data_IF_576386220606
#
_entry.id   IF_576386220606
#
_cell.length_a   1.000
_cell.length_b   1.000
_cell.length_c   1.000
_cell.angle_alpha   90.00
_cell.angle_beta   90.00
_cell.angle_gamma   90.00
#
_symmetry.space_group_name_H-M   'P 1'
#
loop_
_entity.id
_entity.type
_entity.pdbx_description
1 polymer ?
#
# COMPACT_ATOMS: atom_id res chain seq x y z
N UNK A 1 -8.00 -77.11 -9.29
CA UNK A 1 -6.89 -75.89 -8.55
C UNK A 1 -6.34 -75.28 -9.17
N UNK A 2 -6.09 -73.55 -8.39
CA UNK A 2 -4.91 -72.51 -8.63
C UNK A 2 -4.53 -72.20 -9.88
N UNK A 3 -3.85 -70.85 -10.11
CA UNK A 3 -4.07 -69.92 -9.66
C UNK A 3 -3.79 -68.98 -11.24
N UNK A 4 -4.38 -68.12 -11.74
CA UNK A 4 -3.79 -66.94 -12.86
C UNK A 4 -3.01 -65.84 -12.01
N UNK A 5 -2.22 -65.91 -12.18
CA UNK A 5 -1.34 -64.15 -11.47
C UNK A 5 -1.46 -63.81 -12.87
N UNK A 6 -2.15 -62.73 -13.11
CA UNK A 6 -1.91 -60.82 -13.59
C UNK A 6 -1.70 -60.22 -12.96
N UNK A 7 -0.25 -59.76 -13.46
CA UNK A 7 -0.31 -58.30 -12.83
C UNK A 7 -0.95 -57.23 -13.48
N UNK A 8 -1.53 -56.54 -12.30
CA UNK A 8 -1.96 -55.13 -12.73
C UNK A 8 -1.11 -54.33 -13.08
N UNK A 9 -0.50 -53.76 -14.00
CA UNK A 9 0.38 -52.77 -14.25
C UNK A 9 -0.63 -51.28 -13.77
N UNK A 10 -0.39 -50.68 -12.61
CA UNK A 10 -0.78 -49.69 -12.38
C UNK A 10 0.39 -48.64 -13.16
N UNK A 11 -0.27 -47.95 -14.47
CA UNK A 11 0.43 -46.53 -14.77
C UNK A 11 0.56 -45.60 -14.03
N UNK A 12 2.09 -45.38 -13.16
CA UNK A 12 2.25 -44.66 -12.63
C UNK A 12 2.00 -43.32 -13.30
N UNK A 13 1.07 -42.35 -13.58
CA UNK A 13 1.07 -41.21 -14.08
C UNK A 13 2.22 -40.38 -13.39
N UNK A 14 2.99 -40.06 -13.13
CA UNK A 14 3.72 -38.87 -12.73
C UNK A 14 3.27 -37.63 -12.92
N UNK A 15 2.84 -37.08 -12.39
CA UNK A 15 2.28 -35.31 -12.27
C UNK A 15 3.87 -35.14 -11.73
N UNK A 16 4.48 -34.52 -13.66
CA UNK A 16 5.03 -33.86 -13.31
C UNK A 16 4.81 -32.12 -12.95
N UNK A 17 4.78 -32.08 -12.03
CA UNK A 17 3.99 -30.68 -11.18
C UNK A 17 5.30 -29.92 -11.85
N UNK A 18 5.44 -29.78 -13.35
CA UNK A 18 6.15 -28.66 -13.85
C UNK A 18 6.02 -27.20 -12.99
N UNK A 19 7.24 -26.66 -12.50
CA UNK A 19 6.97 -25.23 -11.32
C UNK A 19 7.34 -24.90 -12.79
N UNK A 20 6.35 -24.30 -13.94
CA UNK A 20 6.58 -23.34 -14.92
C UNK A 20 6.94 -21.89 -14.10
N UNK A 21 8.03 -21.38 -14.49
CA UNK A 21 8.19 -19.82 -13.78
C UNK A 21 7.23 -19.15 -14.40
N UNK A 22 6.85 -18.76 -13.07
CA UNK A 22 5.82 -17.68 -13.52
C UNK A 22 6.54 -16.47 -13.65
N UNK A 23 5.85 -16.18 -15.19
CA UNK A 23 6.90 -14.67 -15.86
C UNK A 23 5.80 -13.68 -14.82
N UNK A 24 6.38 -13.22 -14.16
CA UNK A 24 6.22 -11.58 -13.77
C UNK A 24 6.22 -11.11 -14.75
N UNK A 25 5.41 -10.63 -15.70
CA UNK A 25 4.93 -10.07 -16.92
C UNK A 25 4.96 -8.44 -15.59
N UNK A 26 6.50 -7.62 -15.77
CA UNK A 26 6.36 -6.56 -15.03
C UNK A 26 5.37 -6.06 -15.08
N UNK A 27 4.48 -5.63 -14.51
CA UNK A 27 3.22 -4.74 -15.15
C UNK A 27 3.58 -3.44 -14.60
N UNK A 28 3.81 -2.82 -15.46
CA UNK A 28 4.64 -1.19 -15.04
C UNK A 28 3.44 -0.84 -13.98
N UNK A 29 4.32 -0.51 -13.21
CA UNK A 29 3.48 -0.24 -11.51
C UNK A 29 3.22 1.47 -11.97
N UNK A 30 1.74 1.65 -11.96
CA UNK A 30 0.73 2.74 -12.39
C UNK A 30 -0.40 2.77 -11.71
N UNK A 31 0.24 2.86 -10.40
CA UNK A 31 -0.93 3.13 -9.52
C UNK A 31 -2.31 4.73 -9.87
N UNK A 32 -3.53 3.91 -10.35
CA UNK A 32 -4.42 5.05 -10.79
C UNK A 32 -4.48 6.46 -10.14
N UNK A 33 -4.23 6.33 -8.71
CA UNK A 33 -4.04 7.80 -7.49
C UNK A 33 -3.25 7.56 -6.87
N UNK A 34 -2.34 8.58 -7.02
CA UNK A 34 -1.12 8.77 -5.99
C UNK A 34 -1.67 9.78 -4.87
N UNK A 35 -1.50 9.68 -3.71
CA UNK A 35 -1.74 10.41 -2.37
C UNK A 35 -0.71 10.92 -2.39
N UNK A 36 -1.24 12.84 -2.36
CA UNK A 36 -0.69 13.84 -2.03
C UNK A 36 0.54 13.57 -0.75
N UNK A 37 1.56 14.05 -1.03
CA UNK A 37 2.45 14.61 0.47
C UNK A 37 2.11 15.56 1.51
N UNK A 38 1.30 16.03 1.34
CA UNK A 38 0.40 16.85 2.51
C UNK A 38 -0.42 15.94 3.02
N UNK A 39 -1.33 14.93 2.29
CA UNK A 39 -2.46 14.20 2.60
C UNK A 39 -1.32 13.14 3.20
N UNK A 40 -0.42 12.49 3.31
CA UNK A 40 0.36 11.75 4.02
C UNK A 40 0.65 12.08 5.07
N UNK A 41 1.39 13.34 5.19
CA UNK A 41 2.05 14.03 6.69
C UNK A 41 0.47 14.28 7.33
N UNK A 42 -0.51 14.57 7.08
CA UNK A 42 -1.76 15.20 7.88
C UNK A 42 -2.20 13.44 8.24
N UNK A 43 -1.90 12.44 7.97
CA UNK A 43 -2.52 11.08 7.94
C UNK A 43 -1.43 10.71 8.96
N UNK A 44 -0.05 11.32 8.98
CA UNK A 44 0.77 11.22 10.22
C UNK A 44 0.78 11.99 11.41
N UNK A 45 0.19 13.15 11.10
CA UNK A 45 0.00 13.95 12.74
C UNK A 45 -1.11 13.49 13.17
N UNK A 46 -2.55 13.32 12.47
CA UNK A 46 -3.65 12.87 13.14
C UNK A 46 -3.19 11.56 13.80
N UNK A 47 -2.74 10.73 13.64
CA UNK A 47 -2.14 9.16 14.03
C UNK A 47 -1.41 9.17 15.05
N UNK A 48 -0.79 10.44 14.92
CA UNK A 48 0.58 11.00 16.22
C UNK A 48 -0.19 11.10 17.31
N UNK A 49 -0.97 12.18 16.85
CA UNK A 49 -1.62 12.98 18.03
C UNK A 49 -2.35 12.13 19.09
N UNK A 50 -3.73 11.50 18.11
CA UNK A 50 -4.44 10.19 18.74
C UNK A 50 -3.38 9.65 19.47
N UNK A 51 -2.31 8.59 18.98
CA UNK A 51 -1.18 7.98 19.85
C UNK A 51 -0.88 8.26 21.18
N UNK A 52 -0.34 9.37 21.08
CA UNK A 52 -0.24 10.61 22.45
C UNK A 52 -1.58 10.53 23.45
N UNK A 53 -2.62 10.73 22.66
CA UNK A 53 -3.73 11.31 23.37
C UNK A 53 -4.29 9.73 24.34
N UNK A 54 -4.30 8.50 23.56
CA UNK A 54 -4.45 7.10 23.96
C UNK A 54 -2.90 7.33 25.52
N UNK A 55 -1.89 7.32 24.83
CA UNK A 55 -1.05 6.95 26.00
C UNK A 55 -1.39 7.72 27.05
N UNK A 56 -1.75 9.02 27.19
CA UNK A 56 -2.25 10.07 28.52
C UNK A 56 -3.63 9.20 29.42
N UNK A 57 -4.38 8.69 28.57
CA UNK A 57 -5.50 8.86 28.13
C UNK A 57 -5.64 7.27 29.51
N UNK A 58 -4.91 6.18 28.73
CA UNK A 58 -5.10 4.78 29.42
C UNK A 58 -4.44 4.65 31.13
N UNK A 59 -4.13 5.61 31.74
CA UNK A 59 -3.67 6.18 32.76
C UNK A 59 -4.52 6.82 33.54
N UNK A 60 -5.81 7.17 33.24
CA UNK A 60 -6.39 7.45 34.32
C UNK A 60 -8.16 6.88 34.32
N UNK A 61 -8.84 6.38 33.22
CA UNK A 61 -9.95 5.95 33.11
C UNK A 61 -10.10 4.66 32.35
N UNK A 62 -10.52 3.39 32.03
CA UNK A 62 -11.34 2.46 31.54
C UNK A 62 -12.06 2.90 30.39
N UNK A 63 -12.88 3.40 30.71
CA UNK A 63 -14.65 3.62 30.20
C UNK A 63 -15.03 5.28 29.56
N UNK A 64 -14.25 6.40 29.46
CA UNK A 64 -13.99 6.29 28.15
C UNK A 64 -13.26 6.79 27.26
N UNK A 65 -12.59 5.68 26.32
CA UNK A 65 -12.07 5.53 25.17
C UNK A 65 -12.03 6.81 24.13
N UNK A 66 -10.87 7.48 24.36
CA UNK A 66 -11.18 8.66 23.34
C UNK A 66 -11.17 7.82 22.09
N UNK A 67 -11.97 8.73 21.18
CA UNK A 67 -12.77 7.73 19.77
C UNK A 67 -11.00 7.61 19.10
N UNK A 68 -11.01 6.21 19.38
CA UNK A 68 -10.00 5.53 18.66
C UNK A 68 -9.63 5.66 17.44
N UNK A 69 -9.21 6.45 16.49
CA UNK A 69 -9.05 6.56 15.16
C UNK A 69 -8.35 5.11 14.40
N UNK A 70 -8.92 4.14 14.71
CA UNK A 70 -8.53 3.14 14.12
C UNK A 70 -8.00 3.16 12.82
N UNK A 71 -7.03 2.89 12.20
CA UNK A 71 -6.90 2.58 10.35
C UNK A 71 -8.14 2.42 9.69
N UNK A 72 -9.22 2.43 10.25
CA UNK A 72 -11.01 1.88 9.48
C UNK A 72 -11.28 3.00 9.65
N UNK A 73 -11.49 4.34 10.16
CA UNK A 73 -11.65 5.64 10.65
C UNK A 73 -10.72 6.41 9.95
N UNK A 74 -9.62 6.28 9.63
CA UNK A 74 -8.77 7.29 9.22
C UNK A 74 -9.18 6.73 7.32
N UNK A 75 -9.19 5.19 7.22
CA UNK A 75 -9.74 5.26 5.79
C UNK A 75 -10.84 5.46 5.27
N UNK A 76 -12.11 5.68 6.26
CA UNK A 76 -13.15 6.42 5.91
C UNK A 76 -13.00 7.53 5.59
N UNK A 77 -12.61 8.27 6.50
CA UNK A 77 -12.14 9.76 6.14
C UNK A 77 -11.32 10.36 4.47
N UNK A 78 -10.26 9.62 4.51
CA UNK A 78 -9.33 9.91 3.67
C UNK A 78 -9.64 9.34 2.41
N UNK A 79 -11.02 8.44 2.39
CA UNK A 79 -11.51 7.39 1.22
C UNK A 79 -10.26 6.47 0.43
N UNK A 80 -8.98 6.16 1.49
CA UNK A 80 -7.76 5.36 1.35
C UNK A 80 -8.20 4.23 1.78
N UNK A 81 -7.71 2.58 0.94
CA UNK A 81 -7.77 1.47 1.78
C UNK A 81 -6.91 1.32 3.45
N UNK A 82 -7.24 0.23 3.89
CA UNK A 82 -6.42 0.18 5.31
C UNK A 82 -5.57 -0.10 4.91
N UNK A 83 -5.08 -0.96 4.13
CA UNK A 83 -3.83 -1.31 4.36
C UNK A 83 -2.74 0.20 3.19
N UNK A 84 -3.39 0.52 2.71
CA UNK A 84 -3.10 2.13 2.07
C UNK A 84 -2.09 3.30 3.36
N UNK A 85 -3.09 3.04 4.40
CA UNK A 85 -3.22 3.22 5.81
C UNK A 85 -1.76 3.04 6.62
N UNK A 86 -1.70 1.85 6.46
CA UNK A 86 -0.92 1.23 7.57
C UNK A 86 0.74 1.35 6.78
N UNK A 87 0.74 1.18 5.67
CA UNK A 87 1.87 1.24 4.53
C UNK A 87 2.49 2.97 5.11
N UNK A 88 1.43 4.00 4.81
CA UNK A 88 1.73 5.10 5.16
C UNK A 88 2.17 5.54 6.63
N UNK A 89 1.45 5.01 7.88
CA UNK A 89 1.50 5.05 9.12
C UNK A 89 3.14 4.10 9.25
N UNK A 90 3.23 2.84 8.76
CA UNK A 90 4.42 1.89 8.88
C UNK A 90 6.00 2.92 8.61
N UNK A 91 5.87 3.39 7.10
CA UNK A 91 6.94 4.32 6.62
C UNK A 91 7.67 5.38 7.57
N UNK A 92 8.77 5.39 7.69
CA UNK A 92 8.94 6.56 8.81
C UNK A 92 9.63 7.23 7.93
N UNK A 93 9.46 7.25 6.67
CA UNK A 93 10.60 8.43 5.80
C UNK A 93 10.56 9.82 6.18
N UNK A 94 11.41 10.33 6.54
CA UNK A 94 11.50 11.58 6.85
C UNK A 94 12.93 12.35 5.81
N UNK A 95 12.46 12.60 4.91
CA UNK A 95 13.45 13.62 3.72
C UNK A 95 14.29 14.33 4.83
N UNK A 96 15.50 14.45 4.60
CA UNK A 96 16.66 15.62 4.93
C UNK A 96 16.05 16.95 4.36
N UNK A 97 16.56 18.24 4.71
CA UNK A 97 16.32 19.02 4.43
C UNK A 97 16.39 19.31 2.58
N UNK A 98 17.55 18.67 2.26
CA UNK A 98 17.86 18.87 0.82
C UNK A 98 17.25 17.87 -0.23
N UNK A 99 16.94 17.06 0.42
CA UNK A 99 16.15 15.97 -0.22
C UNK A 99 14.55 16.57 0.08
N UNK A 100 13.91 17.34 0.86
CA UNK A 100 12.83 17.77 0.52
C UNK A 100 12.66 18.64 -0.56
N UNK A 101 13.60 19.62 -0.70
CA UNK A 101 13.86 20.77 -1.32
C UNK A 101 13.83 20.13 -2.91
N UNK A 102 14.60 19.27 -3.30
CA UNK A 102 14.96 18.37 -4.14
C UNK A 102 13.60 18.20 -4.92
N UNK A 103 12.99 17.26 -4.27
CA UNK A 103 12.03 16.49 -3.97
C UNK A 103 10.42 17.79 -4.73
N UNK A 104 10.41 18.56 -4.27
CA UNK A 104 9.70 19.73 -4.33
C UNK A 104 9.95 20.42 -5.43
N UNK A 105 11.04 20.98 -5.63
CA UNK A 105 11.56 21.45 -7.25
C UNK A 105 10.96 20.41 -8.28
N UNK A 106 11.03 18.97 -8.07
CA UNK A 106 11.17 17.96 -9.06
C UNK A 106 9.26 17.97 -9.34
N UNK A 107 8.27 17.71 -8.46
CA UNK A 107 6.82 18.05 -8.09
C UNK A 107 6.89 19.23 -8.83
N UNK A 108 7.42 20.74 -9.21
CA UNK A 108 6.85 21.82 -10.00
C UNK A 108 6.93 21.54 -10.84
N UNK A 109 8.32 21.15 -11.38
CA UNK A 109 8.50 21.10 -12.89
C UNK A 109 7.90 20.32 -13.50
N UNK A 110 7.58 18.65 -12.65
CA UNK A 110 6.59 17.39 -13.78
C UNK A 110 5.53 18.16 -13.82
N UNK A 111 5.11 19.25 -12.62
CA UNK A 111 3.24 19.93 -12.81
C UNK A 111 3.52 20.59 -13.92
N UNK A 112 4.59 22.07 -14.26
CA UNK A 112 4.32 22.57 -15.52
C UNK A 112 4.93 21.64 -16.87
N UNK A 113 5.26 21.03 -16.79
CA UNK A 113 5.33 20.19 -17.73
C UNK A 113 4.30 19.31 -18.54
N UNK A 114 3.31 18.69 -17.12
CA UNK A 114 2.00 18.48 -17.49
C UNK A 114 1.25 19.43 -17.78
N UNK A 115 1.23 20.76 -17.19
CA UNK A 115 -0.13 22.07 -17.41
C UNK A 115 0.59 21.87 -19.07
N UNK A 116 1.80 21.84 -19.68
CA UNK A 116 2.09 22.27 -21.27
C UNK A 116 1.72 21.44 -22.00
N UNK A 117 2.12 19.99 -21.87
CA UNK A 117 1.60 18.82 -22.25
C UNK A 117 0.01 18.68 -22.72
N UNK A 118 -0.65 19.32 -21.88
CA UNK A 118 -2.40 19.61 -21.48
C UNK A 118 -2.37 20.29 -22.74
N UNK A 119 -2.03 21.36 -22.35
CA UNK A 119 -1.98 22.91 -23.51
C UNK A 119 -2.22 22.79 -24.91
N UNK A 120 -0.56 21.71 -25.07
CA UNK A 120 -0.32 20.99 -26.62
C UNK A 120 -1.42 20.21 -27.06
N UNK A 121 -2.08 19.09 -26.28
CA UNK A 121 -2.98 18.59 -26.83
C UNK A 121 -4.38 19.50 -27.10
N UNK A 122 -4.31 20.60 -26.62
CA UNK A 122 -5.61 20.81 -27.18
C UNK A 122 -6.88 20.89 -26.09
N UNK A 123 -6.46 20.03 -25.08
CA UNK A 123 -7.49 19.58 -24.33
C UNK A 123 -7.88 20.77 -23.21
N UNK A 124 -8.98 21.57 -23.72
CA UNK A 124 -9.43 22.61 -22.44
C UNK A 124 -9.52 21.78 -20.40
#
# INVERSE_FOLDING_TARGET
MTIFSTFLTQSIRTLTTGNAPIKTTATQWSPKKRVSRETMEKIRALAFRVKRMNEKVHVLTPMQQPDVYDSIKLSQEFKLSVEAIRRILKSKYQPTFKDAERQEKNRYKAMGERKEAFKRLGRK
#
